data_IF_290454131490
#
_entry.id   IF_290454131490
#
_cell.length_a   1.000
_cell.length_b   1.000
_cell.length_c   1.000
_cell.angle_alpha   90.00
_cell.angle_beta   90.00
_cell.angle_gamma   90.00
#
_symmetry.space_group_name_H-M   'P 1'
#
loop_
_entity.id
_entity.type
_entity.pdbx_description
1 polymer ?
#
# COMPACT_ATOMS: atom_id res chain seq x y z
N UNK A 1 -14.94 9.35 8.48
CA UNK A 1 -14.68 10.42 7.23
C UNK A 1 -15.23 10.10 6.00
N UNK A 2 -16.28 11.77 6.16
CA UNK A 2 -16.87 11.98 4.99
C UNK A 2 -15.95 12.11 3.80
N UNK A 3 -16.43 11.14 2.70
CA UNK A 3 -15.53 11.80 1.27
C UNK A 3 -16.71 12.24 -0.08
N UNK A 4 -16.07 12.93 -0.98
CA UNK A 4 -16.94 12.76 -2.16
C UNK A 4 -17.07 11.24 -2.88
N UNK A 5 -17.88 10.90 -3.73
CA UNK A 5 -17.80 10.02 -5.16
C UNK A 5 -18.10 10.79 -6.42
N UNK A 6 -16.99 10.60 -7.05
CA UNK A 6 -17.01 10.94 -8.13
C UNK A 6 -17.40 10.14 -9.15
N UNK A 7 -17.84 10.54 -10.26
CA UNK A 7 -18.13 9.42 -11.54
C UNK A 7 -16.44 9.91 -12.49
N UNK A 8 -15.85 8.93 -12.92
CA UNK A 8 -15.20 9.42 -14.06
C UNK A 8 -15.69 9.67 -15.56
N UNK A 9 -16.61 9.46 -15.59
CA UNK A 9 -17.40 10.02 -17.11
C UNK A 9 -17.59 11.92 -16.53
N UNK A 10 -17.56 12.27 -15.33
CA UNK A 10 -18.34 13.49 -15.32
C UNK A 10 -16.77 14.31 -15.10
N UNK A 11 -15.55 14.11 -15.42
CA UNK A 11 -14.46 14.65 -15.39
C UNK A 11 -14.55 14.27 -16.66
N UNK A 12 -13.61 15.35 -17.08
CA UNK A 12 -12.75 16.24 -18.54
C UNK A 12 -11.84 16.12 -18.40
N UNK A 13 -10.99 15.03 -18.51
CA UNK A 13 -9.30 14.37 -18.31
C UNK A 13 -8.27 15.60 -19.37
N UNK A 14 -9.10 16.10 -20.54
CA UNK A 14 -8.40 17.26 -21.59
C UNK A 14 -8.66 18.26 -20.59
N UNK A 15 -9.30 18.83 -19.39
CA UNK A 15 -9.10 19.89 -18.96
C UNK A 15 -7.90 19.97 -17.68
N UNK A 16 -7.34 18.38 -17.74
CA UNK A 16 -6.43 18.33 -16.59
C UNK A 16 -4.74 18.84 -16.96
N UNK A 17 -4.02 19.19 -16.49
CA UNK A 17 -2.62 19.17 -16.17
C UNK A 17 -1.86 17.73 -16.31
N UNK A 18 -1.32 17.26 -16.86
CA UNK A 18 -0.61 15.80 -16.57
C UNK A 18 0.66 16.12 -15.69
N UNK A 19 0.80 15.45 -14.62
CA UNK A 19 1.88 15.90 -13.70
C UNK A 19 2.77 14.70 -13.32
N UNK A 20 2.28 13.61 -13.47
CA UNK A 20 2.97 12.20 -13.95
C UNK A 20 2.18 10.99 -14.50
N UNK A 21 2.79 10.81 -15.44
CA UNK A 21 2.50 9.47 -15.74
C UNK A 21 3.07 8.60 -15.61
N UNK A 22 2.62 7.20 -15.47
CA UNK A 22 3.51 5.96 -15.12
C UNK A 22 2.58 4.73 -15.94
N UNK A 23 3.30 4.32 -17.27
CA UNK A 23 2.82 3.34 -17.83
C UNK A 23 4.05 1.89 -17.50
N UNK A 24 3.32 1.35 -16.99
CA UNK A 24 4.23 -0.04 -15.93
C UNK A 24 3.00 -1.19 -16.25
N UNK A 25 3.84 -2.12 -16.76
CA UNK A 25 3.64 -3.43 -16.06
C UNK A 25 4.49 -4.24 -15.74
N UNK A 26 4.64 -5.11 -14.84
CA UNK A 26 5.59 -6.56 -14.21
C UNK A 26 4.86 -7.89 -14.11
N UNK A 27 5.46 -8.54 -15.04
CA UNK A 27 4.80 -9.58 -15.47
C UNK A 27 3.40 -9.01 -16.19
N UNK A 28 2.34 -10.26 -15.42
CA UNK A 28 0.88 -9.42 -16.03
C UNK A 28 0.65 -8.80 -15.39
N UNK A 29 1.08 -8.09 -14.08
CA UNK A 29 0.66 -7.29 -13.32
C UNK A 29 0.43 -5.80 -13.76
N UNK A 30 -0.90 -5.15 -14.60
CA UNK A 30 -0.56 -3.49 -14.67
C UNK A 30 -0.29 -2.85 -13.51
N UNK A 31 0.50 -2.00 -13.29
CA UNK A 31 0.54 -0.72 -12.57
C UNK A 31 0.34 0.69 -12.42
N UNK A 32 -0.17 0.85 -14.49
CA UNK A 32 -0.14 1.97 -15.09
C UNK A 32 -1.25 2.80 -14.11
N UNK A 33 -0.86 4.28 -13.71
CA UNK A 33 -1.78 5.43 -13.52
C UNK A 33 -1.09 6.79 -14.02
N UNK A 34 -1.52 7.84 -13.25
CA UNK A 34 -1.91 8.95 -13.57
C UNK A 34 -1.74 10.19 -12.81
N UNK A 35 -1.04 11.11 -12.46
CA UNK A 35 -1.59 11.88 -11.38
C UNK A 35 -1.68 13.48 -12.26
N UNK A 36 -3.11 13.67 -12.44
CA UNK A 36 -2.94 15.21 -13.00
C UNK A 36 -3.83 16.16 -12.05
N UNK A 37 -3.51 17.35 -12.63
CA UNK A 37 -3.77 18.67 -11.82
C UNK A 37 -5.14 19.44 -12.35
N UNK A 38 -5.85 19.91 -11.32
CA UNK A 38 -7.33 20.83 -12.01
C UNK A 38 -6.30 21.95 -12.56
N UNK A 39 -6.63 22.80 -13.81
CA UNK A 39 -6.02 24.17 -13.85
C UNK A 39 -6.60 25.07 -12.72
N UNK A 40 -5.98 26.11 -12.80
CA UNK A 40 -6.54 27.20 -11.80
C UNK A 40 -7.84 27.67 -12.50
N UNK A 41 -8.83 27.77 -12.00
CA UNK A 41 -10.41 28.16 -12.75
C UNK A 41 -11.27 27.20 -13.15
N UNK A 42 -10.91 25.54 -13.37
CA UNK A 42 -11.88 24.55 -13.74
C UNK A 42 -13.25 25.10 -12.75
N UNK A 43 -14.31 25.16 -13.74
CA UNK A 43 -15.42 24.57 -13.81
C UNK A 43 -15.83 24.06 -12.79
N UNK A 44 -15.44 22.55 -13.01
CA UNK A 44 -15.60 20.98 -12.17
C UNK A 44 -15.19 21.03 -10.73
N UNK A 45 -14.41 21.96 -10.29
CA UNK A 45 -14.06 21.99 -8.29
C UNK A 45 -13.63 23.40 -8.11
N UNK A 46 -14.53 24.49 -8.82
CA UNK A 46 -14.31 25.45 -8.25
C UNK A 46 -12.79 26.53 -7.91
N UNK A 47 -12.39 27.03 -7.66
CA UNK A 47 -11.05 27.90 -7.30
C UNK A 47 -9.88 26.81 -6.67
N UNK A 48 -10.43 25.94 -5.92
CA UNK A 48 -9.37 25.27 -5.20
C UNK A 48 -8.75 23.90 -6.26
N UNK A 49 -7.18 24.48 -6.06
CA UNK A 49 -6.23 23.61 -6.76
C UNK A 49 -6.65 21.92 -6.22
N UNK A 50 -6.97 20.99 -6.96
CA UNK A 50 -7.33 19.37 -6.46
C UNK A 50 -6.19 18.33 -7.54
N UNK A 51 -5.89 17.79 -7.33
CA UNK A 51 -5.46 16.47 -7.59
C UNK A 51 -5.63 15.61 -7.67
N UNK A 52 -5.49 14.27 -8.93
CA UNK A 52 -6.31 13.51 -9.09
C UNK A 52 -5.34 12.12 -9.35
N UNK A 53 -5.34 11.15 -8.27
CA UNK A 53 -4.55 9.88 -8.76
C UNK A 53 -5.84 9.23 -9.75
N UNK A 54 -5.35 8.79 -11.03
CA UNK A 54 -6.41 7.87 -11.69
C UNK A 54 -5.31 6.56 -12.16
N UNK A 55 -6.15 5.50 -11.80
CA UNK A 55 -5.58 4.23 -12.10
C UNK A 55 -6.05 3.53 -13.96
N UNK A 56 -5.58 3.01 -14.08
CA UNK A 56 -6.11 2.14 -15.27
C UNK A 56 -7.04 0.97 -15.10
N UNK A 57 -7.83 0.95 -15.85
CA UNK A 57 -8.85 -0.46 -15.77
C UNK A 57 -8.36 -1.58 -15.39
N UNK A 58 -7.56 -1.96 -15.60
CA UNK A 58 -6.74 -3.53 -15.25
C UNK A 58 -5.47 -3.19 -14.02
N UNK A 59 -5.65 -1.92 -13.64
CA UNK A 59 -4.80 -1.72 -12.44
C UNK A 59 -5.07 -2.49 -11.23
N UNK A 60 -4.09 -3.29 -10.67
CA UNK A 60 -3.97 -4.39 -9.92
C UNK A 60 -4.36 -4.10 -8.32
N UNK A 61 -4.42 -3.24 -7.71
CA UNK A 61 -4.73 -2.54 -6.38
C UNK A 61 -5.89 -1.71 -6.00
N UNK A 62 -6.79 -1.04 -7.23
CA UNK A 62 -7.78 -0.29 -7.36
C UNK A 62 -9.09 -0.23 -6.19
N UNK A 63 -8.62 -1.49 -5.60
CA UNK A 63 -10.02 -2.11 -4.83
C UNK A 63 -9.49 -2.00 -3.36
N UNK A 64 -8.12 -1.90 -3.20
CA UNK A 64 -7.58 -2.05 -1.92
C UNK A 64 -7.84 -0.41 -0.63
N UNK A 65 -7.56 0.78 -1.38
CA UNK A 65 -7.67 2.03 -0.87
C UNK A 65 -9.53 1.84 -0.46
N UNK A 66 -10.32 1.15 -0.75
CA UNK A 66 -11.49 0.86 0.14
C UNK A 66 -11.90 0.49 1.19
N UNK A 67 -11.04 -1.03 1.15
CA UNK A 67 -10.70 -1.43 2.39
C UNK A 67 -10.00 -0.82 3.54
N UNK A 68 -8.99 -0.16 2.92
CA UNK A 68 -8.43 0.66 4.07
C UNK A 68 -9.31 2.26 4.63
N UNK A 69 -10.63 2.60 4.04
CA UNK A 69 -11.44 3.17 4.10
C UNK A 69 -12.50 2.58 5.55
N UNK A 70 -13.51 1.85 5.02
CA UNK A 70 -13.79 0.71 5.52
C UNK A 70 -13.45 0.49 6.67
N UNK A 71 -12.39 -0.10 6.94
CA UNK A 71 -11.36 -0.48 8.32
C UNK A 71 -11.35 0.19 9.07
N UNK A 72 -11.11 2.09 8.50
CA UNK A 72 -11.03 2.96 9.43
C UNK A 72 -9.16 2.99 9.46
N UNK A 73 -8.82 2.42 8.54
CA UNK A 73 -6.80 2.48 9.06
C UNK A 73 -7.18 4.08 7.96
N UNK A 74 -7.53 4.61 6.65
CA UNK A 74 -7.58 5.60 6.04
C UNK A 74 -8.66 6.61 6.66
N UNK A 75 -8.51 7.64 7.45
CA UNK A 75 -9.77 8.47 7.95
C UNK A 75 -8.74 10.26 7.95
N UNK A 76 -9.53 10.94 8.89
CA UNK A 76 -8.86 12.10 8.84
C UNK A 76 -7.62 12.78 9.42
N UNK A 77 -7.27 11.61 10.14
CA UNK A 77 -5.91 11.85 10.74
C UNK A 77 -4.69 11.64 9.68
N UNK A 78 -4.89 10.01 8.80
CA UNK A 78 -4.16 9.78 7.80
C UNK A 78 -3.92 10.70 6.59
N UNK A 79 -5.22 10.54 6.09
CA UNK A 79 -5.49 11.26 4.95
C UNK A 79 -6.31 12.69 5.07
N UNK A 80 -5.60 13.57 5.49
CA UNK A 80 -6.73 14.64 5.63
C UNK A 80 -7.19 16.32 4.73
N UNK A 81 -5.84 15.66 3.46
CA UNK A 81 -6.18 16.09 1.98
C UNK A 81 -7.04 15.27 1.28
N UNK A 82 -7.71 14.01 1.07
CA UNK A 82 -8.53 13.07 0.85
C UNK A 82 -10.09 14.08 0.64
N UNK A 83 -10.28 14.63 -0.55
CA UNK A 83 -11.63 14.91 -0.71
C UNK A 83 -12.83 13.86 -1.05
N UNK A 84 -12.23 12.69 -2.13
CA UNK A 84 -13.66 11.79 -1.92
C UNK A 84 -12.33 10.65 -3.44
N UNK A 85 -13.37 9.71 -3.55
CA UNK A 85 -13.07 8.41 -4.94
C UNK A 85 -13.55 8.80 -6.07
N UNK A 86 -12.94 8.06 -6.99
CA UNK A 86 -12.87 8.34 -8.83
C UNK A 86 -13.55 7.13 -8.90
N UNK A 87 -15.06 6.98 -9.26
CA UNK A 87 -15.87 5.85 -9.52
C UNK A 87 -15.70 5.52 -11.32
N UNK A 88 -15.55 4.36 -11.96
CA UNK A 88 -16.22 4.13 -13.02
C UNK A 88 -16.58 2.62 -12.90
N UNK A 89 -18.03 2.73 -13.83
CA UNK A 89 -19.12 1.51 -13.57
C UNK A 89 -18.80 0.68 -12.43
N UNK A 90 -18.98 1.18 -11.20
CA UNK A 90 -18.79 0.47 -10.07
C UNK A 90 -17.96 0.43 -9.46
N UNK A 91 -16.48 0.40 -10.33
CA UNK A 91 -15.47 0.18 -9.54
C UNK A 91 -14.58 1.20 -9.21
N UNK A 92 -13.58 1.65 -7.91
CA UNK A 92 -12.82 2.14 -8.45
C UNK A 92 -12.06 2.83 -9.17
N UNK A 93 -11.71 3.62 -9.20
CA UNK A 93 -10.28 4.04 -10.60
C UNK A 93 -9.38 4.99 -10.34
N UNK A 94 -9.90 5.68 -8.72
CA UNK A 94 -8.65 6.82 -8.61
C UNK A 94 -9.16 7.61 -7.25
N UNK A 95 -8.63 8.81 -6.54
CA UNK A 95 -8.91 9.33 -6.11
C UNK A 95 -8.53 10.69 -5.96
N UNK A 96 -9.60 11.93 -5.45
CA UNK A 96 -8.96 13.28 -5.20
C UNK A 96 -8.69 13.89 -4.09
N UNK A 97 -7.52 14.52 -4.12
CA UNK A 97 -6.75 14.98 -3.00
C UNK A 97 -6.67 16.69 -3.00
N UNK A 98 -6.20 17.43 -2.08
CA UNK A 98 -6.18 18.91 -2.05
C UNK A 98 -4.97 18.87 -2.36
N UNK A 99 -4.31 20.27 -2.50
CA UNK A 99 -2.80 20.05 -2.96
C UNK A 99 -1.89 19.93 -1.78
N UNK A 100 -1.00 19.12 -1.71
CA UNK A 100 -0.01 18.95 -0.68
C UNK A 100 0.94 19.34 -1.06
N UNK A 101 2.22 19.73 -0.30
CA UNK A 101 3.72 19.78 -0.22
C UNK A 101 4.21 19.00 0.21
N UNK A 102 5.77 18.91 -0.39
CA UNK A 102 6.59 17.90 0.12
C UNK A 102 6.75 18.17 1.58
N UNK A 103 6.83 17.21 2.95
CA UNK A 103 7.20 17.32 3.86
C UNK A 103 9.10 16.94 4.00
N UNK A 104 9.67 17.82 4.88
CA UNK A 104 11.12 17.82 4.95
C UNK A 104 11.97 17.81 6.45
N UNK A 105 11.00 16.81 6.79
CA UNK A 105 11.14 15.41 8.04
C UNK A 105 10.03 15.70 9.12
N UNK A 106 9.30 17.24 9.29
CA UNK A 106 8.92 17.45 10.53
C UNK A 106 7.58 16.39 10.93
N UNK A 107 7.28 15.76 12.01
CA UNK A 107 6.23 15.55 12.55
C UNK A 107 5.99 13.76 12.27
N UNK A 108 7.50 13.68 10.94
CA UNK A 108 6.97 12.20 10.32
C UNK A 108 7.15 11.09 11.23
N UNK A 109 7.79 10.93 12.75
CA UNK A 109 7.66 9.91 13.57
C UNK A 109 6.51 10.50 13.91
N UNK A 110 5.48 10.95 14.25
CA UNK A 110 3.90 11.58 14.90
C UNK A 110 3.12 10.92 13.82
N UNK A 111 2.96 10.54 12.78
CA UNK A 111 2.42 9.93 11.71
C UNK A 111 2.63 8.25 11.93
N UNK A 112 4.20 7.98 11.99
CA UNK A 112 4.73 6.99 11.69
C UNK A 112 4.24 5.81 12.86
N UNK A 113 4.26 6.23 13.83
CA UNK A 113 3.84 5.86 15.94
C UNK A 113 1.76 5.80 15.33
N UNK A 114 1.44 7.02 14.62
CA UNK A 114 -0.16 6.59 14.24
C UNK A 114 -0.45 5.64 12.90
N UNK A 115 -0.06 5.34 12.22
CA UNK A 115 0.06 4.30 11.02
C UNK A 115 0.28 3.25 11.62
N UNK A 116 1.50 3.02 13.17
CA UNK A 116 1.75 1.42 13.52
C UNK A 116 0.19 1.16 14.43
N UNK A 117 -0.63 2.59 15.18
CA UNK A 117 -1.65 2.15 15.58
C UNK A 117 -3.10 1.78 15.71
N UNK A 118 -2.63 2.76 13.93
CA UNK A 118 -3.65 2.42 13.02
C UNK A 118 -3.63 1.00 12.87
N UNK A 119 -2.49 0.20 12.29
CA UNK A 119 -2.41 -1.55 12.10
C UNK A 119 -2.87 -2.47 13.10
N UNK A 120 -2.42 -1.85 13.74
CA UNK A 120 -2.75 -2.79 15.52
C UNK A 120 -4.57 -3.22 15.52
N UNK A 121 -5.10 -1.54 15.24
CA UNK A 121 -6.50 -1.69 15.42
C UNK A 121 -7.50 -1.96 14.90
N UNK A 122 -7.01 -2.01 13.08
CA UNK A 122 -7.59 -2.27 12.26
C UNK A 122 -7.36 -3.60 11.85
N UNK A 123 -5.93 -3.98 11.53
CA UNK A 123 -5.49 -5.37 11.07
C UNK A 123 -5.36 -5.35 9.76
N UNK A 124 -5.41 -3.94 9.39
CA UNK A 124 -4.28 -3.68 7.96
C UNK A 124 -3.00 -3.11 8.19
N UNK A 125 -2.42 -3.10 6.48
CA UNK A 125 -1.19 -2.30 7.02
C UNK A 125 -0.74 -1.57 5.40
N UNK A 126 0.21 -0.51 5.34
CA UNK A 126 0.43 0.12 4.38
C UNK A 126 1.91 -0.16 3.91
N UNK A 127 1.94 -1.08 2.80
CA UNK A 127 3.78 -1.68 2.17
C UNK A 127 4.72 -0.36 1.75
N UNK A 128 4.01 0.63 1.21
CA UNK A 128 4.40 1.28 0.31
C UNK A 128 4.68 2.81 1.55
N UNK A 129 4.32 2.13 2.62
CA UNK A 129 4.92 3.20 3.74
C UNK A 129 6.31 3.30 3.68
N UNK A 130 6.66 5.13 3.65
CA UNK A 130 7.85 5.79 4.12
C UNK A 130 7.72 7.61 3.91
N UNK A 131 8.72 7.90 4.28
CA UNK A 131 9.07 9.55 4.69
C UNK A 131 8.54 10.33 2.78
N UNK A 132 8.45 9.79 2.05
CA UNK A 132 8.49 9.81 0.27
C UNK A 132 6.95 9.70 0.27
N UNK A 133 6.05 9.13 0.91
CA UNK A 133 4.76 8.94 0.74
C UNK A 133 4.41 10.20 1.78
N UNK A 134 5.08 10.81 2.42
CA UNK A 134 4.11 11.92 3.48
C UNK A 134 4.10 12.94 2.93
N UNK A 135 3.57 13.68 2.73
CA UNK A 135 3.37 15.27 2.31
C UNK A 135 2.71 16.04 3.63
N UNK A 136 2.91 17.68 3.29
CA UNK A 136 1.83 18.11 3.90
C UNK A 136 0.59 18.91 3.03
N UNK A 137 -0.41 18.64 4.26
CA UNK A 137 -1.70 19.68 4.14
C UNK A 137 -2.27 20.84 5.09
N UNK A 138 -2.05 21.65 4.45
CA UNK A 138 -2.22 23.36 6.09
C UNK A 138 -0.49 22.56 6.56
N UNK A 139 -1.31 22.82 8.09
CA UNK A 139 -0.09 22.62 9.25
C UNK A 139 -0.73 20.97 9.33
N UNK A 140 -0.87 20.04 8.72
CA UNK A 140 -1.13 18.43 9.22
C UNK A 140 -0.06 17.62 7.80
N UNK A 141 -0.19 16.85 8.80
CA UNK A 141 0.77 15.50 7.44
C UNK A 141 -0.52 14.83 6.99
N UNK A 142 -0.13 14.54 5.78
CA UNK A 142 -1.06 13.52 5.62
C UNK A 142 -0.19 12.29 4.24
N UNK A 143 -1.01 11.08 4.08
CA UNK A 143 -0.27 9.68 3.23
C UNK A 143 -0.88 10.10 2.18
N UNK A 144 0.35 9.82 1.22
CA UNK A 144 -0.66 9.35 -0.65
C UNK A 144 -0.06 8.04 -0.72
N UNK A 145 -0.11 7.65 -2.05
CA UNK A 145 -0.08 6.39 -2.29
C UNK A 145 -0.81 5.21 -1.97
N UNK A 146 -1.85 5.59 -1.74
CA UNK A 146 -3.43 4.89 -0.61
C UNK A 146 -3.61 3.62 -1.57
N UNK A 147 -3.23 2.89 -2.26
CA UNK A 147 -3.73 1.36 -3.08
C UNK A 147 -2.76 0.38 -2.27
N UNK A 148 -1.46 0.76 -1.45
CA UNK A 148 -0.63 0.00 -1.16
C UNK A 148 -1.05 -0.63 -0.02
N UNK A 149 -2.40 -0.93 0.42
CA UNK A 149 -3.31 -1.36 1.62
C UNK A 149 -3.68 -2.79 1.90
N UNK A 150 -2.82 -3.91 3.00
CA UNK A 150 -3.24 -4.74 2.79
C UNK A 150 -4.16 -5.82 4.06
N UNK A 151 -5.33 -6.36 4.66
CA UNK A 151 -4.84 -7.05 5.68
C UNK A 151 -3.73 -7.97 6.33
N UNK A 152 -3.28 -7.73 7.22
CA UNK A 152 -1.65 -8.30 7.92
C UNK A 152 -1.77 -9.56 7.42
N UNK A 153 -3.14 -10.60 7.54
CA UNK A 153 -3.20 -11.84 7.10
C UNK A 153 -2.10 -12.01 5.71
N UNK A 154 -2.51 -11.27 4.80
CA UNK A 154 -1.88 -11.10 3.74
C UNK A 154 -0.33 -11.12 3.33
N UNK A 155 -0.05 -10.54 4.43
CA UNK A 155 1.61 -9.99 4.11
C UNK A 155 2.23 -11.66 3.87
N UNK A 156 1.76 -12.90 3.80
CA UNK A 156 3.08 -14.00 2.79
C UNK A 156 2.89 -13.28 1.46
N UNK A 157 1.68 -12.75 0.94
CA UNK A 157 0.83 -12.44 -0.39
C UNK A 157 1.62 -11.47 -1.21
N UNK A 158 2.19 -10.80 0.21
CA UNK A 158 3.00 -9.45 -0.43
C UNK A 158 3.70 -9.55 -1.79
N UNK A 159 4.44 -10.70 -1.44
CA UNK A 159 5.56 -10.89 -2.74
C UNK A 159 5.03 -11.12 -4.45
N UNK A 160 4.04 -11.76 -4.10
CA UNK A 160 3.10 -12.05 -5.51
C UNK A 160 2.41 -10.75 -6.20
N UNK A 161 2.23 -9.57 -5.44
CA UNK A 161 2.38 -8.24 -5.91
C UNK A 161 3.83 -7.50 -6.43
N UNK A 162 4.72 -7.95 -6.10
CA UNK A 162 6.25 -7.80 -6.50
C UNK A 162 6.29 -6.04 -5.33
N UNK A 163 5.76 -6.50 -3.94
CA UNK A 163 5.30 -5.29 -3.17
C UNK A 163 6.51 -5.71 -2.28
N UNK A 164 7.41 -4.45 -1.67
CA UNK A 164 8.43 -4.88 -0.83
C UNK A 164 8.32 -3.32 0.17
N UNK A 165 8.40 -3.32 1.15
CA UNK A 165 8.69 -2.40 2.47
C UNK A 165 9.60 -1.57 2.06
N UNK A 166 9.26 0.02 2.32
CA UNK A 166 10.13 0.76 2.14
C UNK A 166 10.84 1.63 3.44
N UNK A 167 10.34 1.04 3.96
CA UNK A 167 10.61 0.82 5.69
C UNK A 167 10.72 -0.23 6.35
N UNK A 168 12.05 -0.57 6.77
CA UNK A 168 12.62 -2.13 7.65
C UNK A 168 11.97 -1.95 8.68
N UNK A 169 12.07 -0.60 9.73
CA UNK A 169 11.42 -0.74 11.15
C UNK A 169 9.81 -0.99 10.90
N UNK A 170 9.47 -0.52 9.82
CA UNK A 170 8.00 -0.73 10.04
C UNK A 170 7.72 -2.27 9.51
N UNK A 171 8.05 -3.03 8.29
CA UNK A 171 8.44 -4.20 8.17
C UNK A 171 8.41 -5.39 9.57
N UNK A 172 9.32 -4.95 10.14
CA UNK A 172 9.70 -5.64 11.56
C UNK A 172 8.69 -6.04 12.64
N UNK A 173 8.01 -4.25 12.84
CA UNK A 173 6.72 -3.81 13.46
C UNK A 173 5.17 -4.90 12.98
N UNK A 174 4.75 -4.81 11.80
CA UNK A 174 4.43 -5.65 10.86
C UNK A 174 4.37 -7.08 10.89
N UNK A 175 5.69 -7.28 10.69
CA UNK A 175 5.96 -8.93 10.74
C UNK A 175 5.55 -9.54 12.26
N UNK A 176 6.09 -8.64 13.47
CA UNK A 176 5.52 -8.98 14.50
C UNK A 176 4.24 -9.55 15.13
N UNK A 177 3.21 -8.08 14.20
CA UNK A 177 1.89 -8.23 14.25
C UNK A 177 1.38 -9.34 13.80
N UNK A 178 2.16 -9.73 12.75
CA UNK A 178 1.75 -10.97 11.97
C UNK A 178 1.85 -12.42 13.17
N UNK A 179 3.30 -12.87 13.37
CA UNK A 179 3.48 -13.84 14.27
C UNK A 179 2.11 -13.66 15.41
N UNK A 180 2.22 -12.70 15.77
CA UNK A 180 1.38 -12.54 17.08
C UNK A 180 0.20 -12.78 16.74
N UNK A 181 -0.34 -12.71 15.46
CA UNK A 181 -1.54 -13.04 15.67
C UNK A 181 -2.15 -14.31 14.84
N UNK A 182 -0.98 -14.86 14.31
CA UNK A 182 -1.19 -16.14 12.94
C UNK A 182 -0.20 -17.25 12.77
N UNK A 183 0.74 -16.81 14.39
CA UNK A 183 1.78 -17.65 14.21
C UNK A 183 2.16 -17.85 15.94
N UNK A 184 0.78 -18.41 17.17
CA UNK A 184 1.49 -18.59 18.16
C UNK A 184 1.02 -19.89 18.63
N UNK A 185 1.86 -20.41 19.83
CA UNK A 185 3.42 -21.07 20.05
C UNK A 185 3.11 -22.62 19.85
N UNK A 186 4.19 -23.32 19.03
CA UNK A 186 3.87 -24.74 19.23
C UNK A 186 4.98 -25.05 20.82
N UNK A 187 4.05 -25.12 21.82
CA UNK A 187 4.12 -25.85 23.26
C UNK A 187 3.43 -25.27 24.52
N UNK A 188 2.08 -25.88 24.43
CA UNK A 188 1.61 -25.92 25.80
C UNK A 188 0.71 -27.21 25.35
N UNK A 189 0.96 -28.71 25.58
CA UNK A 189 0.59 -29.74 25.49
C UNK A 189 1.31 -30.98 26.27
N UNK A 190 1.69 -30.75 27.79
CA UNK A 190 1.89 -32.39 28.53
C UNK A 190 3.20 -32.47 28.31
N UNK A 191 4.08 -31.88 29.30
CA UNK A 191 5.45 -32.62 30.11
C UNK A 191 4.71 -32.55 31.68
N UNK A 192 4.79 -33.63 32.27
CA UNK A 192 4.82 -33.97 33.65
C UNK A 192 5.98 -34.29 33.56
N UNK A 193 6.35 -33.66 35.04
CA UNK A 193 7.38 -33.25 36.10
C UNK A 193 8.02 -34.65 35.90
N UNK A 194 9.27 -34.92 35.09
CA UNK A 194 10.49 -35.83 36.22
C UNK A 194 11.35 -34.90 35.57
N UNK A 195 12.49 -34.68 37.03
CA UNK A 195 13.52 -34.09 36.65
C UNK A 195 15.03 -34.74 36.38
N UNK A 196 16.02 -33.71 36.64
CA UNK A 196 17.57 -33.56 36.64
C UNK A 196 18.10 -33.26 35.03
N UNK A 197 19.14 -32.33 35.53
CA UNK A 197 19.68 -31.40 34.32
C UNK A 197 20.65 -31.95 33.43
N UNK A 198 20.69 -31.57 32.42
CA UNK A 198 22.49 -30.95 31.75
C UNK A 198 22.06 -29.79 30.70
N UNK A 199 23.45 -29.23 30.96
CA UNK A 199 23.31 -27.97 30.23
C UNK A 199 24.00 -28.24 28.71
N UNK A 200 23.48 -28.34 27.76
CA UNK A 200 24.55 -28.24 26.38
C UNK A 200 23.58 -27.00 25.62
N UNK A 201 24.62 -26.28 25.19
CA UNK A 201 24.59 -25.13 24.28
C UNK A 201 24.42 -25.70 22.88
N UNK A 202 23.59 -25.20 22.03
CA UNK A 202 23.41 -24.88 20.70
C UNK A 202 22.29 -24.47 19.92
N UNK A 203 22.46 -23.89 18.69
CA UNK A 203 22.52 -22.43 18.12
C UNK A 203 20.84 -22.23 17.31
N UNK A 204 20.81 -20.77 17.55
CA UNK A 204 19.81 -20.22 16.93
C UNK A 204 19.10 -20.53 15.34
N UNK A 205 17.72 -21.56 16.04
CA UNK A 205 16.65 -21.73 14.96
C UNK A 205 16.35 -20.96 13.80
N UNK A 206 15.90 -19.50 14.40
CA UNK A 206 15.56 -18.54 14.02
C UNK A 206 16.00 -18.25 12.34
N UNK A 207 16.91 -18.35 12.50
CA UNK A 207 18.20 -17.88 11.17
C UNK A 207 17.81 -19.08 9.83
N UNK A 208 17.23 -20.18 10.02
CA UNK A 208 17.06 -21.44 8.97
C UNK A 208 15.52 -21.43 8.08
N UNK A 209 14.90 -20.48 9.06
CA UNK A 209 13.03 -20.41 8.70
C UNK A 209 13.60 -19.08 7.19
N UNK A 210 14.02 -18.17 7.96
CA UNK A 210 13.86 -17.21 7.36
C UNK A 210 15.01 -17.13 5.98
N UNK A 211 15.80 -17.84 6.30
CA UNK A 211 16.79 -17.96 4.74
C UNK A 211 16.03 -19.30 3.54
N UNK A 212 15.31 -20.07 4.51
CA UNK A 212 14.39 -20.77 3.70
C UNK A 212 13.50 -20.33 2.55
N UNK A 213 12.65 -19.12 3.16
CA UNK A 213 11.98 -18.61 2.77
C UNK A 213 12.53 -17.42 1.37
N UNK A 214 13.83 -16.79 1.91
CA UNK A 214 14.39 -16.28 1.05
C UNK A 214 14.85 -16.64 -0.59
N UNK A 215 15.21 -18.43 0.15
CA UNK A 215 16.05 -18.98 -0.93
C UNK A 215 14.82 -19.29 -1.68
N UNK A 216 13.60 -20.07 -1.57
CA UNK A 216 12.38 -20.03 -1.60
C UNK A 216 11.86 -19.39 -2.97
N UNK A 217 11.68 -17.87 -2.51
CA UNK A 217 11.60 -16.63 -3.39
C UNK A 217 12.69 -16.60 -4.45
N UNK A 218 13.61 -16.94 -4.19
CA UNK A 218 14.94 -16.77 -5.31
C UNK A 218 14.84 -17.72 -6.15
N UNK A 219 14.40 -18.97 -6.30
CA UNK A 219 14.31 -20.20 -7.04
C UNK A 219 12.87 -19.60 -7.60
N UNK A 220 11.67 -19.25 -7.33
CA UNK A 220 11.06 -18.97 -8.42
C UNK A 220 11.25 -17.69 -9.17
N UNK A 221 12.18 -16.75 -9.40
CA UNK A 221 12.35 -15.62 -9.68
C UNK A 221 13.00 -16.07 -11.12
N UNK A 222 14.48 -17.12 -10.34
CA UNK A 222 15.40 -17.48 -11.30
C UNK A 222 14.76 -18.34 -12.65
N UNK A 223 12.97 -18.94 -12.23
CA UNK A 223 12.32 -20.09 -13.02
C UNK A 223 11.42 -18.89 -14.06
N UNK A 224 11.17 -17.49 -13.74
CA UNK A 224 10.06 -16.97 -14.21
C UNK A 224 11.36 -16.28 -15.45
N UNK A 225 12.56 -15.79 -15.24
CA UNK A 225 13.43 -15.29 -16.58
C UNK A 225 13.28 -16.48 -17.78
N UNK A 226 13.14 -17.66 -17.79
CA UNK A 226 13.16 -18.75 -18.79
C UNK A 226 11.97 -18.33 -19.73
N UNK A 227 10.74 -17.29 -19.65
CA UNK A 227 10.12 -17.59 -20.34
C UNK A 227 9.34 -15.95 -21.04
N UNK A 228 10.79 -14.80 -21.03
CA UNK A 228 10.61 -13.54 -21.69
C UNK A 228 10.99 -13.63 -23.27
N UNK A 229 9.95 -14.68 -23.76
CA UNK A 229 10.40 -14.24 -25.42
C UNK A 229 8.13 -14.14 -25.85
N UNK A 230 7.83 -13.18 -26.24
CA UNK A 230 6.50 -12.40 -26.48
C UNK A 230 5.62 -12.16 -25.60
N UNK A 231 5.64 -10.47 -25.90
CA UNK A 231 4.38 -9.97 -26.79
C UNK A 231 4.41 -8.23 -26.42
N UNK A 232 4.86 -7.40 -27.53
CA UNK A 232 4.30 -6.44 -27.95
C UNK A 232 2.85 -6.42 -28.04
N UNK A 233 1.88 -5.84 -27.67
CA UNK A 233 0.85 -5.54 -28.06
C UNK A 233 0.15 -4.08 -27.86
N UNK A 234 -0.17 -2.98 -29.07
CA UNK A 234 -0.89 -2.00 -28.51
C UNK A 234 -1.90 -2.03 -28.19
N UNK A 235 -2.32 -0.42 -27.84
CA UNK A 235 -3.81 -0.23 -27.56
C UNK A 235 -4.72 0.27 -28.64
N UNK A 236 -5.62 -0.38 -29.67
CA UNK A 236 -6.80 0.56 -30.10
C UNK A 236 -7.37 0.99 -29.83
N UNK A 237 -7.77 2.11 -29.89
CA UNK A 237 -9.15 2.60 -29.05
C UNK A 237 -10.12 2.17 -30.20
N UNK A 238 -10.98 2.27 -29.50
CA UNK A 238 -13.05 2.47 -30.25
C UNK A 238 -13.55 3.01 -29.26
#
# INVERSE_FOLDING_TARGET
MNYEHFSLTDIDLRELDVIKENIFWLDEQDHSRWVLRTRKKSAAFGSQELYLKIWNPTYIRRDNILAGIDVGFYDDQITPALVGLIFHRGFCRGYVVRKCTPNWGAGVDELFDLIKEKSEQTGFFSYQFSRYHIMRYKNRLNLIDLEGIYPIRDLPLLARYQSRFDDRNYEDFITGLYNKQFTCPLNQSKALSVGTERRISKPNLLKRSALFLWNYSLSLWNEAKKDESHHLYLINCD
#
